data_IF_869801653589
#
_entry.id   IF_869801653589
#
_cell.length_a   1.000
_cell.length_b   1.000
_cell.length_c   1.000
_cell.angle_alpha   90.00
_cell.angle_beta   90.00
_cell.angle_gamma   90.00
#
_symmetry.space_group_name_H-M   'P 1'
#
loop_
_entity.id
_entity.type
_entity.pdbx_description
1 polymer ?
#
# COMPACT_ATOMS: atom_id res chain seq x y z
N UNK A 1 4.28 75.60 108.85
CA UNK A 1 3.50 75.74 110.28
C UNK A 1 4.23 75.77 111.10
N UNK A 2 4.20 76.50 111.87
CA UNK A 2 4.43 76.95 113.04
C UNK A 2 3.57 76.51 114.88
N UNK A 3 4.00 75.78 115.49
CA UNK A 3 3.19 75.56 116.52
C UNK A 3 3.17 76.64 117.28
N UNK A 4 2.57 76.79 118.68
CA UNK A 4 2.30 78.00 119.80
C UNK A 4 3.25 77.55 120.63
N UNK A 5 4.37 78.36 121.46
CA UNK A 5 5.19 78.10 121.93
C UNK A 5 5.01 76.85 123.36
N UNK A 6 3.77 76.53 123.74
CA UNK A 6 3.45 75.69 124.87
C UNK A 6 3.02 74.38 124.33
N UNK A 7 2.34 74.65 122.81
CA UNK A 7 2.13 73.63 122.88
C UNK A 7 3.77 72.66 121.55
N UNK A 8 4.42 73.07 121.38
CA UNK A 8 5.88 72.85 121.30
C UNK A 8 6.39 72.22 121.96
N UNK A 9 6.58 72.96 123.07
CA UNK A 9 7.68 72.40 124.72
C UNK A 9 6.65 70.86 125.08
N UNK A 10 5.31 71.68 124.87
CA UNK A 10 4.42 70.08 125.61
C UNK A 10 4.84 68.61 124.64
N UNK A 11 4.65 69.10 123.26
CA UNK A 11 4.92 68.09 122.19
C UNK A 11 6.50 67.55 122.16
N UNK A 12 7.32 68.51 123.01
CA UNK A 12 8.93 68.19 122.92
C UNK A 12 9.02 67.47 123.82
N UNK A 13 8.60 67.02 125.25
CA UNK A 13 8.53 66.76 126.71
C UNK A 13 7.94 65.34 125.95
N UNK A 14 7.08 65.10 125.79
CA UNK A 14 6.10 63.24 124.90
C UNK A 14 7.28 62.35 123.98
N UNK A 15 7.92 63.87 123.06
CA UNK A 15 8.96 63.06 121.82
C UNK A 15 9.72 62.73 123.00
N UNK A 16 10.77 63.35 123.94
CA UNK A 16 11.93 62.92 124.72
C UNK A 16 11.51 61.80 125.47
N UNK A 17 10.23 61.43 125.80
CA UNK A 17 9.98 60.36 127.16
C UNK A 17 9.38 59.43 125.51
N UNK A 18 9.30 59.70 124.94
CA UNK A 18 8.81 58.52 123.20
C UNK A 18 10.26 58.23 122.99
N UNK A 19 11.48 59.09 122.58
CA UNK A 19 13.08 58.53 122.39
C UNK A 19 13.61 57.88 123.81
N UNK A 20 13.36 57.74 124.88
CA UNK A 20 13.72 57.38 126.05
C UNK A 20 13.09 55.99 125.87
N UNK A 21 11.76 55.81 126.03
CA UNK A 21 11.14 54.74 125.46
C UNK A 21 11.35 53.68 124.29
N UNK A 22 11.97 54.24 122.91
CA UNK A 22 12.36 53.52 122.26
C UNK A 22 14.03 53.57 122.31
N UNK A 23 14.83 54.23 123.77
CA UNK A 23 16.00 53.37 123.70
C UNK A 23 16.13 52.79 124.54
N UNK A 24 14.96 51.92 125.62
CA UNK A 24 14.62 51.23 126.62
C UNK A 24 14.24 50.21 125.14
N UNK A 25 13.43 50.06 124.04
CA UNK A 25 13.03 49.29 123.32
C UNK A 25 14.35 48.56 122.29
N UNK A 26 14.95 49.49 122.13
CA UNK A 26 16.55 49.48 121.42
C UNK A 26 17.80 48.16 122.26
N UNK A 27 17.48 48.54 123.79
CA UNK A 27 18.02 47.89 124.82
C UNK A 27 17.96 46.28 125.10
N UNK A 28 16.10 46.34 125.13
CA UNK A 28 15.59 45.40 125.12
C UNK A 28 15.57 44.36 123.48
N UNK A 29 15.95 45.10 122.68
CA UNK A 29 16.03 44.37 121.22
C UNK A 29 17.82 43.67 121.14
N UNK A 30 18.56 44.43 121.79
CA UNK A 30 19.40 44.14 121.71
C UNK A 30 20.01 42.92 122.95
N UNK A 31 19.43 42.79 123.90
CA UNK A 31 19.61 42.15 124.84
C UNK A 31 18.57 40.57 124.35
N UNK A 32 17.21 40.97 123.75
CA UNK A 32 16.96 39.22 123.23
C UNK A 32 17.40 39.02 121.68
N UNK A 33 18.65 40.02 121.12
CA UNK A 33 18.88 39.20 119.88
C UNK A 33 20.22 38.33 120.34
N UNK A 34 20.48 38.75 121.91
CA UNK A 34 22.31 37.72 122.53
C UNK A 34 21.55 36.73 123.13
N UNK A 35 19.85 36.51 123.43
CA UNK A 35 19.28 35.16 124.12
C UNK A 35 18.79 34.49 123.27
N UNK A 36 18.76 33.93 122.10
CA UNK A 36 18.16 33.32 121.28
C UNK A 36 18.83 32.10 120.58
N UNK A 37 18.81 30.96 120.96
CA UNK A 37 19.18 29.50 121.32
C UNK A 37 18.65 28.69 120.31
N UNK A 38 19.15 29.20 119.06
CA UNK A 38 18.47 27.72 117.66
C UNK A 38 18.46 28.20 116.37
N UNK A 39 18.03 26.89 115.22
CA UNK A 39 19.06 27.18 114.00
C UNK A 39 18.45 27.98 112.87
N UNK A 40 17.27 29.20 113.52
CA UNK A 40 16.76 30.33 112.92
C UNK A 40 17.73 31.06 113.04
N UNK A 41 18.77 31.14 113.52
CA UNK A 41 19.81 32.34 114.15
C UNK A 41 20.52 33.33 113.10
N UNK A 42 20.50 33.10 111.53
CA UNK A 42 20.72 34.26 110.74
C UNK A 42 19.52 35.20 110.04
N UNK A 43 18.34 34.46 109.95
CA UNK A 43 17.35 35.70 109.16
C UNK A 43 16.84 36.42 110.23
N UNK A 44 16.98 35.30 111.49
CA UNK A 44 16.15 36.54 113.02
C UNK A 44 17.30 37.01 113.74
N UNK A 45 18.14 37.18 113.93
CA UNK A 45 19.51 38.37 113.62
C UNK A 45 19.83 39.50 113.27
N UNK A 46 19.38 39.25 111.48
CA UNK A 46 19.57 39.78 110.29
C UNK A 46 18.08 40.75 110.81
N UNK A 47 16.98 40.55 111.08
CA UNK A 47 15.86 41.17 111.39
C UNK A 47 15.74 41.97 112.54
N UNK A 48 16.38 41.69 113.84
CA UNK A 48 16.35 42.08 114.75
C UNK A 48 17.73 43.44 115.00
N UNK A 49 18.65 43.24 114.29
CA UNK A 49 19.50 44.03 113.80
C UNK A 49 19.56 45.45 112.89
N UNK A 50 19.06 44.63 112.33
CA UNK A 50 17.75 46.16 111.26
C UNK A 50 16.62 46.56 112.02
N UNK A 51 16.06 45.88 112.83
CA UNK A 51 15.30 47.09 114.11
C UNK A 51 15.78 47.62 114.68
N UNK A 52 16.92 47.11 115.52
CA UNK A 52 17.62 48.13 116.20
C UNK A 52 18.09 49.30 115.83
N UNK A 53 18.22 48.89 114.53
CA UNK A 53 18.99 49.98 113.44
C UNK A 53 17.71 51.33 113.48
N UNK A 54 16.93 50.84 112.76
CA UNK A 54 15.70 51.77 112.77
C UNK A 54 15.38 52.46 113.75
N UNK A 55 15.42 51.49 114.96
CA UNK A 55 14.75 52.36 116.76
C UNK A 55 15.99 53.24 116.89
N UNK A 56 17.12 52.95 117.05
CA UNK A 56 18.19 54.17 116.67
C UNK A 56 17.68 55.00 115.41
N UNK A 57 17.90 55.24 114.31
CA UNK A 57 17.46 56.02 113.16
C UNK A 57 15.83 56.61 113.65
N UNK A 58 15.14 56.34 114.71
CA UNK A 58 13.82 56.90 115.06
C UNK A 58 14.32 57.86 116.26
N UNK A 59 14.96 57.02 117.10
CA UNK A 59 15.28 57.83 118.14
C UNK A 59 16.18 59.11 117.64
N UNK A 60 16.97 59.12 116.84
CA UNK A 60 18.08 60.30 116.28
C UNK A 60 16.87 61.27 115.54
N UNK A 61 16.23 60.75 114.97
CA UNK A 61 15.07 61.89 114.61
C UNK A 61 13.84 62.33 115.46
N UNK A 62 13.57 61.52 116.60
CA UNK A 62 12.41 61.99 117.60
C UNK A 62 13.75 63.27 118.52
N UNK A 63 14.52 63.09 118.61
CA UNK A 63 15.92 63.63 119.10
C UNK A 63 16.13 65.09 118.81
N UNK A 64 16.30 64.86 117.21
CA UNK A 64 16.24 65.66 116.11
C UNK A 64 14.66 66.96 116.02
N UNK A 65 13.88 66.26 116.34
CA UNK A 65 12.61 67.02 116.13
C UNK A 65 12.35 67.64 117.28
N UNK A 66 12.67 66.82 118.44
CA UNK A 66 12.49 67.82 119.87
C UNK A 66 13.37 68.91 120.68
N UNK A 67 14.45 68.69 119.70
CA UNK A 67 15.49 70.15 119.54
C UNK A 67 14.83 71.16 118.89
N UNK A 68 14.43 70.62 117.51
CA UNK A 68 13.45 71.69 116.64
C UNK A 68 12.47 72.38 116.97
N UNK A 69 12.21 71.32 117.64
CA UNK A 69 10.62 72.02 118.36
C UNK A 69 11.04 72.94 119.64
N UNK A 70 11.91 72.53 120.65
CA UNK A 70 12.37 73.65 121.60
C UNK A 70 12.68 74.84 121.07
N UNK A 71 14.17 74.75 120.04
CA UNK A 71 14.55 75.82 119.72
C UNK A 71 13.90 76.67 118.74
N UNK A 72 13.33 76.44 117.62
CA UNK A 72 13.12 77.07 116.34
C UNK A 72 11.37 76.94 116.37
N UNK A 73 10.55 75.74 117.11
CA UNK A 73 9.11 76.02 116.88
C UNK A 73 8.46 75.28 115.65
N UNK A 74 9.52 74.54 114.97
CA UNK A 74 9.68 74.03 113.50
C UNK A 74 9.96 72.50 113.47
N UNK A 75 9.26 71.77 112.53
CA UNK A 75 9.40 70.39 112.13
C UNK A 75 9.77 70.21 110.94
N UNK A 76 10.61 71.11 110.01
CA UNK A 76 11.13 71.26 108.84
C UNK A 76 12.32 69.91 108.57
N UNK A 77 13.12 69.52 109.34
CA UNK A 77 13.49 68.40 109.71
C UNK A 77 12.80 66.97 109.26
N UNK A 78 11.60 66.82 110.11
CA UNK A 78 10.98 65.46 109.88
C UNK A 78 10.39 65.03 108.39
N UNK A 79 9.71 66.88 108.13
CA UNK A 79 9.32 66.81 106.75
C UNK A 79 9.92 66.73 105.47
N UNK A 80 11.71 66.86 106.15
CA UNK A 80 12.42 66.54 104.90
C UNK A 80 12.92 65.24 104.58
N UNK A 81 12.81 64.27 105.96
CA UNK A 81 12.87 63.01 106.03
C UNK A 81 11.78 62.21 105.55
N UNK A 82 10.68 62.73 105.36
CA UNK A 82 9.12 62.47 105.30
C UNK A 82 9.38 62.01 103.61
N UNK A 83 10.03 63.73 103.00
CA UNK A 83 10.22 64.06 101.63
C UNK A 83 11.19 62.79 101.12
N UNK A 84 12.11 62.93 101.83
CA UNK A 84 13.32 61.66 101.49
C UNK A 84 12.66 60.28 101.33
N UNK A 85 11.83 59.84 102.39
CA UNK A 85 11.96 58.72 102.43
C UNK A 85 10.52 58.45 101.15
N UNK A 86 9.76 59.01 100.72
CA UNK A 86 8.77 59.64 100.33
C UNK A 86 9.42 59.09 98.44
N UNK A 87 10.29 60.27 98.73
CA UNK A 87 11.27 59.95 96.79
C UNK A 87 12.30 58.80 97.25
N UNK A 88 12.61 58.07 98.07
CA UNK A 88 13.23 56.80 98.03
C UNK A 88 11.97 55.33 97.96
N UNK A 89 10.75 55.20 98.34
CA UNK A 89 9.73 54.71 97.82
C UNK A 89 9.31 54.56 96.04
N UNK A 90 9.17 56.25 96.10
CA UNK A 90 9.26 56.50 94.40
C UNK A 90 10.25 55.93 93.50
N UNK A 91 11.14 56.41 93.74
CA UNK A 91 12.62 55.61 93.21
C UNK A 91 12.56 53.75 93.29
N UNK A 92 11.95 53.66 94.46
CA UNK A 92 12.10 51.66 94.41
C UNK A 92 10.79 51.15 93.77
N UNK A 93 9.88 51.72 93.64
CA UNK A 93 8.55 51.64 93.00
C UNK A 93 8.90 51.42 91.36
N UNK A 94 9.76 52.65 91.10
CA UNK A 94 10.02 53.05 89.63
C UNK A 94 10.85 52.07 89.13
N UNK A 95 12.02 51.21 89.95
CA UNK A 95 12.69 50.19 89.83
C UNK A 95 12.02 49.01 89.48
N UNK A 96 11.27 48.84 90.50
CA UNK A 96 9.91 47.38 90.59
C UNK A 96 9.63 47.54 89.39
N UNK A 97 8.79 48.66 88.74
CA UNK A 97 8.38 48.54 87.54
C UNK A 97 9.46 48.80 86.37
N UNK A 98 10.30 48.88 86.33
CA UNK A 98 11.18 48.97 85.25
C UNK A 98 11.44 47.70 85.14
N UNK A 99 12.27 46.80 86.29
CA UNK A 99 12.60 45.24 86.33
C UNK A 99 11.12 44.18 85.88
N UNK A 100 9.86 44.85 86.14
CA UNK A 100 8.83 44.28 85.75
C UNK A 100 8.34 44.63 84.42
N UNK A 101 9.03 45.51 83.80
CA UNK A 101 8.42 45.75 82.07
C UNK A 101 9.91 44.85 81.76
N UNK A 102 10.81 44.52 81.94
CA UNK A 102 12.24 44.35 81.27
C UNK A 102 11.95 42.91 81.24
N UNK A 103 11.32 42.04 82.22
CA UNK A 103 11.08 40.77 82.58
C UNK A 103 9.41 40.48 81.86
N UNK A 104 8.81 41.28 81.29
CA UNK A 104 7.52 41.24 80.41
C UNK A 104 8.39 41.13 79.19
N UNK A 105 9.76 42.28 79.27
CA UNK A 105 10.26 42.48 77.31
C UNK A 105 11.01 41.02 77.14
N UNK A 106 11.56 40.81 78.34
CA UNK A 106 12.37 39.25 78.30
C UNK A 106 11.59 37.81 78.11
N UNK A 107 10.07 37.98 78.26
CA UNK A 107 8.79 37.11 78.47
C UNK A 107 8.42 36.91 76.89
N UNK A 108 9.00 37.77 76.26
CA UNK A 108 7.95 38.00 75.18
C UNK A 108 8.86 38.11 73.76
N UNK A 109 10.06 38.62 74.16
CA UNK A 109 11.62 38.09 73.41
C UNK A 109 11.67 36.43 73.15
N UNK A 110 11.15 36.18 74.41
CA UNK A 110 11.25 34.81 74.38
C UNK A 110 10.79 33.77 73.39
N UNK A 111 9.41 34.05 73.46
CA UNK A 111 7.92 34.01 73.31
C UNK A 111 8.70 34.02 71.52
N UNK A 112 8.63 35.13 71.35
CA UNK A 112 9.46 35.43 69.65
C UNK A 112 10.36 34.48 69.28
N UNK A 113 11.70 34.47 70.09
CA UNK A 113 12.33 33.56 69.39
C UNK A 113 11.93 31.76 69.54
N UNK A 114 11.24 31.75 70.14
CA UNK A 114 10.45 30.27 70.25
C UNK A 114 9.78 29.88 68.85
N UNK A 115 8.56 30.76 68.65
CA UNK A 115 7.94 31.11 67.12
C UNK A 115 8.98 31.04 66.03
N UNK A 116 10.41 32.01 66.36
CA UNK A 116 11.29 32.06 64.95
C UNK A 116 11.43 30.39 65.06
N UNK A 117 12.29 30.09 65.31
CA UNK A 117 12.59 28.69 65.78
C UNK A 117 11.52 27.63 65.16
N UNK A 118 10.23 27.40 65.62
CA UNK A 118 9.18 26.79 64.92
C UNK A 118 9.19 26.78 63.93
N UNK A 119 9.09 28.12 63.58
CA UNK A 119 8.89 28.93 61.81
C UNK A 119 10.03 28.72 60.89
N UNK A 120 11.61 28.47 61.35
CA UNK A 120 12.77 28.18 60.64
C UNK A 120 12.45 26.32 60.22
N UNK A 121 12.14 25.38 61.57
CA UNK A 121 11.96 24.15 61.47
C UNK A 121 10.76 23.90 60.36
N UNK A 122 9.70 24.45 60.24
CA UNK A 122 8.92 24.26 59.33
C UNK A 122 9.18 24.94 57.61
N UNK A 123 10.00 26.26 57.94
CA UNK A 123 10.85 26.11 56.35
C UNK A 123 11.36 25.30 56.39
N UNK A 124 12.44 24.57 57.15
CA UNK A 124 13.00 23.15 56.45
C UNK A 124 12.58 21.99 56.17
N UNK A 125 11.69 22.17 56.47
CA UNK A 125 10.53 20.60 56.35
C UNK A 125 9.81 21.09 55.09
N UNK A 126 9.31 22.05 54.55
CA UNK A 126 8.90 22.58 53.42
C UNK A 126 9.73 22.57 52.54
N UNK A 127 11.11 23.16 52.52
CA UNK A 127 12.16 22.73 51.90
C UNK A 127 13.07 21.39 51.60
N UNK A 128 13.01 20.70 52.42
CA UNK A 128 13.38 19.37 52.02
C UNK A 128 12.01 18.52 51.18
N UNK A 129 10.52 18.68 51.44
CA UNK A 129 9.74 18.57 50.54
C UNK A 129 9.30 19.02 48.83
N UNK A 130 9.57 20.65 48.81
CA UNK A 130 10.04 20.85 47.60
C UNK A 130 11.31 20.69 46.76
N UNK A 131 12.49 19.76 47.53
CA UNK A 131 12.92 19.39 46.37
C UNK A 131 12.94 18.17 46.16
N UNK A 132 12.31 16.76 47.08
CA UNK A 132 11.69 15.68 46.80
C UNK A 132 10.56 15.99 45.63
N UNK A 133 9.88 17.08 45.32
CA UNK A 133 8.62 17.57 44.80
C UNK A 133 9.47 17.51 43.46
N UNK A 134 10.34 18.39 43.32
CA UNK A 134 11.31 18.51 42.49
C UNK A 134 12.06 17.51 41.48
N UNK A 135 12.67 16.67 42.67
CA UNK A 135 13.24 15.04 42.44
C UNK A 135 12.31 14.17 41.20
N UNK A 136 11.06 14.16 42.07
CA UNK A 136 9.97 13.58 41.00
C UNK A 136 9.28 13.90 40.00
N UNK A 137 9.50 15.84 39.82
CA UNK A 137 8.93 15.98 38.89
C UNK A 137 10.39 15.63 37.45
N UNK A 138 11.31 16.00 37.96
CA UNK A 138 12.60 15.40 37.21
C UNK A 138 12.51 14.22 36.80
N UNK A 139 12.53 13.18 37.90
CA UNK A 139 12.18 11.98 36.78
C UNK A 139 10.95 11.72 36.18
N UNK A 140 9.79 12.30 36.63
CA UNK A 140 8.86 11.73 35.70
C UNK A 140 9.05 12.26 34.37
N UNK A 141 9.47 13.41 34.12
CA UNK A 141 10.46 14.15 32.71
C UNK A 141 10.98 13.51 32.14
N UNK A 142 11.73 12.80 32.39
CA UNK A 142 12.80 11.53 32.55
C UNK A 142 12.25 10.71 31.68
N UNK A 143 11.39 9.77 32.49
CA UNK A 143 10.78 9.09 32.15
C UNK A 143 9.84 9.37 30.96
N UNK A 144 9.33 10.09 30.46
CA UNK A 144 8.10 10.51 29.34
C UNK A 144 9.40 10.49 28.54
N UNK A 145 10.75 11.39 27.94
CA UNK A 145 11.45 11.86 27.89
C UNK A 145 12.29 10.03 27.10
N UNK A 146 12.27 9.20 27.80
CA UNK A 146 13.01 7.91 27.95
C UNK A 146 11.68 7.11 26.58
N UNK A 147 10.38 7.46 27.21
CA UNK A 147 9.56 6.35 26.95
C UNK A 147 9.14 6.97 25.23
N UNK A 148 9.56 8.10 25.10
CA UNK A 148 9.03 8.70 23.59
C UNK A 148 10.31 8.61 22.64
N UNK A 149 11.63 8.64 22.96
CA UNK A 149 12.58 7.79 22.22
C UNK A 149 12.55 6.28 21.91
N UNK A 150 11.98 5.31 22.94
CA UNK A 150 11.68 3.85 22.78
C UNK A 150 10.34 3.84 21.25
N UNK A 151 9.30 4.54 21.64
CA UNK A 151 8.38 4.63 21.02
C UNK A 151 9.08 5.22 19.49
N UNK A 152 9.58 6.30 19.51
CA UNK A 152 10.31 6.44 18.00
C UNK A 152 11.19 5.26 17.34
N UNK A 153 11.96 5.03 18.20
CA UNK A 153 12.72 3.85 17.48
C UNK A 153 11.82 2.59 17.30
N UNK A 154 11.17 2.30 18.35
CA UNK A 154 10.05 1.02 17.94
C UNK A 154 9.03 0.80 16.30
N UNK A 155 8.49 3.03 16.82
CA UNK A 155 7.84 2.85 15.01
C UNK A 155 9.06 2.66 13.45
N UNK A 156 9.88 3.18 13.90
CA UNK A 156 11.52 3.34 12.40
C UNK A 156 11.65 2.30 11.98
N UNK A 157 11.48 1.02 13.55
CA UNK A 157 12.08 -0.66 13.36
C UNK A 157 10.81 -1.17 12.31
N UNK A 158 9.81 -0.92 13.24
CA UNK A 158 8.61 -1.09 12.40
C UNK A 158 8.41 -0.91 10.78
N UNK A 159 8.80 0.86 10.36
CA UNK A 159 8.48 1.05 9.25
C UNK A 159 9.63 0.35 8.21
N UNK A 160 10.89 0.09 9.29
CA UNK A 160 12.26 -0.27 8.00
C UNK A 160 11.65 -1.86 7.55
N UNK A 161 11.18 -2.91 8.85
CA UNK A 161 10.27 -3.81 8.58
C UNK A 161 9.73 -4.24 7.11
N UNK A 162 8.18 -3.02 7.46
CA UNK A 162 7.67 -3.28 6.32
C UNK A 162 7.96 -2.46 5.07
N UNK A 163 9.08 -1.84 4.92
CA UNK A 163 9.79 -1.11 3.92
C UNK A 163 10.22 -2.77 2.93
N UNK A 164 11.69 -3.14 4.17
CA UNK A 164 11.94 -4.28 3.99
C UNK A 164 11.52 -5.44 3.31
N UNK A 165 10.48 -5.44 3.74
CA UNK A 165 9.32 -6.46 2.99
C UNK A 165 8.71 -6.28 2.02
N UNK A 166 8.12 -5.35 1.94
CA UNK A 166 7.23 -4.67 0.64
C UNK A 166 8.91 -4.53 -0.29
N UNK A 167 9.78 -4.01 -0.31
CA UNK A 167 10.46 -4.27 -1.20
C UNK A 167 10.91 -5.72 -1.69
N UNK A 168 11.32 -6.94 -0.92
CA UNK A 168 11.21 -8.02 -1.25
C UNK A 168 9.91 -8.39 -2.05
N UNK A 169 8.84 -8.02 -1.80
CA UNK A 169 7.26 -8.25 -2.71
C UNK A 169 7.36 -8.05 -3.92
N UNK A 170 8.04 -6.45 -4.11
CA UNK A 170 7.76 -5.68 -5.08
C UNK A 170 8.95 -6.47 -5.86
N UNK A 171 10.11 -6.84 -5.60
CA UNK A 171 11.01 -7.44 -6.42
C UNK A 171 10.80 -9.13 -7.10
N UNK A 172 10.02 -9.64 -6.27
CA UNK A 172 9.41 -10.84 -6.55
C UNK A 172 8.40 -11.02 -8.01
N UNK A 173 7.12 -9.63 -7.70
CA UNK A 173 6.67 -9.59 -8.42
C UNK A 173 7.32 -8.91 -9.85
N UNK A 174 8.13 -7.97 -9.65
CA UNK A 174 9.08 -7.75 -11.04
C UNK A 174 9.53 -9.29 -11.42
N UNK A 175 10.69 -10.00 -11.05
CA UNK A 175 10.69 -11.31 -11.48
C UNK A 175 9.85 -11.71 -12.26
N UNK A 176 8.78 -12.09 -11.81
CA UNK A 176 7.43 -12.68 -12.07
C UNK A 176 6.69 -11.79 -13.53
N UNK A 177 6.94 -11.19 -13.37
CA UNK A 177 6.35 -9.88 -14.35
C UNK A 177 7.47 -9.93 -15.35
N UNK A 178 8.33 -10.14 -15.67
CA UNK A 178 9.51 -10.27 -16.87
C UNK A 178 9.90 -11.94 -16.76
N UNK A 179 9.74 -13.05 -16.01
CA UNK A 179 9.05 -14.31 -16.71
C UNK A 179 8.21 -14.24 -17.72
N UNK A 180 7.01 -13.54 -17.34
CA UNK A 180 5.59 -13.82 -18.27
C UNK A 180 6.05 -13.07 -19.49
N UNK A 181 6.86 -11.97 -19.12
CA UNK A 181 6.74 -11.19 -20.72
C UNK A 181 7.70 -11.77 -21.23
N UNK A 182 8.60 -12.39 -20.83
CA UNK A 182 9.68 -13.51 -22.17
C UNK A 182 8.74 -14.58 -22.38
N UNK A 183 8.25 -15.50 -21.68
CA UNK A 183 7.45 -16.38 -22.23
C UNK A 183 6.31 -15.92 -23.14
N UNK A 184 5.84 -14.37 -22.78
CA UNK A 184 4.94 -13.74 -23.89
C UNK A 184 5.66 -13.46 -25.18
N UNK A 185 6.75 -13.12 -25.20
CA UNK A 185 7.49 -13.08 -26.22
C UNK A 185 7.74 -14.22 -27.37
N UNK A 186 8.35 -15.49 -26.47
CA UNK A 186 8.96 -16.52 -26.93
C UNK A 186 7.16 -17.34 -27.77
N UNK A 187 6.67 -17.00 -27.43
CA UNK A 187 5.05 -17.61 -27.63
C UNK A 187 4.80 -16.95 -28.54
N UNK A 188 4.59 -15.42 -28.51
CA UNK A 188 4.27 -14.79 -29.54
C UNK A 188 5.21 -14.97 -31.28
N UNK A 189 6.54 -15.51 -30.54
CA UNK A 189 7.52 -15.63 -31.95
C UNK A 189 6.94 -17.11 -32.87
N UNK A 190 6.85 -17.77 -31.85
CA UNK A 190 6.74 -19.26 -32.05
C UNK A 190 5.57 -19.64 -32.84
N UNK A 191 4.67 -18.23 -32.33
CA UNK A 191 3.27 -18.64 -33.23
C UNK A 191 3.70 -17.70 -34.62
N UNK A 192 3.95 -16.56 -34.57
CA UNK A 192 4.43 -15.83 -35.69
C UNK A 192 5.32 -17.14 -37.44
N UNK A 193 6.34 -17.55 -36.31
CA UNK A 193 6.98 -19.51 -37.18
C UNK A 193 5.72 -20.20 -37.62
N UNK A 194 4.98 -20.28 -36.81
CA UNK A 194 4.16 -21.26 -36.97
C UNK A 194 3.35 -21.07 -38.28
N UNK A 195 2.35 -19.58 -38.01
CA UNK A 195 1.07 -19.41 -39.24
C UNK A 195 2.20 -19.20 -40.54
N UNK A 196 3.40 -18.52 -40.53
CA UNK A 196 4.27 -18.24 -42.09
C UNK A 196 4.18 -19.73 -42.13
N UNK A 197 4.55 -20.73 -41.87
CA UNK A 197 5.03 -22.43 -42.01
C UNK A 197 3.78 -22.87 -42.77
N UNK A 198 2.53 -22.54 -41.99
CA UNK A 198 1.11 -23.18 -42.66
C UNK A 198 0.69 -22.22 -43.89
N UNK A 199 0.85 -21.26 -43.64
CA UNK A 199 0.72 -20.16 -44.95
C UNK A 199 1.59 -21.17 -46.24
N UNK A 200 3.06 -21.06 -46.18
CA UNK A 200 3.83 -21.49 -47.08
C UNK A 200 3.46 -22.64 -47.45
N UNK A 201 3.07 -23.80 -46.76
CA UNK A 201 2.50 -25.12 -46.77
C UNK A 201 1.19 -24.72 -47.67
N UNK A 202 -0.09 -24.29 -47.26
CA UNK A 202 -1.31 -23.64 -47.82
C UNK A 202 -0.91 -23.70 -49.44
N UNK A 203 0.30 -22.30 -49.83
CA UNK A 203 0.41 -21.60 -51.00
C UNK A 203 0.99 -23.22 -52.12
N UNK A 204 2.13 -23.90 -51.38
CA UNK A 204 2.57 -24.96 -51.93
C UNK A 204 1.29 -25.98 -52.62
N UNK A 205 0.47 -26.17 -51.69
CA UNK A 205 -0.36 -27.08 -51.98
C UNK A 205 -1.63 -26.87 -53.01
N UNK A 206 -1.56 -25.17 -52.75
CA UNK A 206 -2.63 -24.37 -53.94
C UNK A 206 -1.75 -24.56 -55.55
N UNK A 207 -0.81 -24.17 -55.47
CA UNK A 207 0.16 -24.32 -56.78
C UNK A 207 0.07 -26.07 -57.42
N UNK A 208 0.20 -27.14 -56.27
CA UNK A 208 0.49 -28.00 -56.72
C UNK A 208 -1.25 -28.35 -57.64
N UNK A 209 -2.20 -28.19 -56.72
CA UNK A 209 -3.79 -28.30 -57.03
C UNK A 209 -4.12 -27.05 -58.69
N UNK A 210 -3.38 -26.93 -58.74
CA UNK A 210 -3.39 -25.84 -59.93
C UNK A 210 -2.66 -26.40 -61.05
N UNK A 211 -1.39 -26.80 -60.73
CA UNK A 211 -0.91 -27.63 -61.96
C UNK A 211 -1.54 -28.72 -61.61
N UNK A 212 -1.96 -29.42 -61.75
CA UNK A 212 -2.94 -30.50 -61.30
C UNK A 212 -4.27 -30.47 -62.16
N UNK A 213 -4.85 -29.38 -62.10
CA UNK A 213 -5.99 -29.33 -62.43
C UNK A 213 -5.58 -29.17 -63.96
N UNK A 214 -4.95 -28.24 -64.27
CA UNK A 214 -4.14 -27.84 -66.15
C UNK A 214 -3.90 -28.66 -66.29
N UNK A 215 -3.23 -29.87 -66.12
CA UNK A 215 -2.85 -31.32 -66.77
C UNK A 215 -3.97 -32.06 -66.93
N UNK A 216 -5.09 -32.22 -66.17
CA UNK A 216 -5.68 -32.83 -65.90
C UNK A 216 -6.95 -32.49 -67.37
N UNK A 217 -7.26 -30.85 -66.93
CA UNK A 217 -7.44 -30.08 -68.58
C UNK A 217 -6.95 -30.48 -70.11
N UNK A 218 -5.71 -30.27 -70.26
CA UNK A 218 -4.48 -30.82 -71.06
C UNK A 218 -5.03 -32.09 -71.90
N UNK A 219 -5.06 -33.11 -70.57
CA UNK A 219 -5.24 -34.68 -70.98
C UNK A 219 -6.36 -34.55 -71.40
N UNK A 220 -7.75 -34.27 -70.96
CA UNK A 220 -8.79 -34.34 -71.37
C UNK A 220 -9.21 -33.70 -72.72
N UNK A 221 -8.27 -32.52 -73.08
CA UNK A 221 -8.96 -31.94 -74.44
C UNK A 221 -7.83 -33.15 -75.12
N UNK A 222 -6.38 -33.45 -75.07
CA UNK A 222 -5.70 -33.99 -76.08
C UNK A 222 -6.94 -35.25 -75.98
N UNK A 223 -7.38 -36.01 -75.04
CA UNK A 223 -8.06 -37.04 -75.20
C UNK A 223 -9.23 -37.07 -76.19
N UNK A 224 -10.01 -36.23 -75.77
CA UNK A 224 -11.31 -35.36 -76.63
C UNK A 224 -10.72 -35.35 -78.61
N UNK A 225 -9.18 -34.91 -78.60
CA UNK A 225 -9.01 -35.05 -80.00
C UNK A 225 -8.66 -36.25 -80.23
N UNK A 226 -7.96 -37.24 -79.84
CA UNK A 226 -8.14 -38.12 -80.20
C UNK A 226 -9.44 -39.08 -80.26
N UNK A 227 -9.84 -38.88 -79.54
CA UNK A 227 -11.67 -40.07 -79.66
C UNK A 227 -12.40 -39.04 -81.20
N UNK A 228 -12.42 -38.15 -81.20
CA UNK A 228 -12.27 -37.34 -82.71
C UNK A 228 -12.07 -37.77 -83.60
N UNK A 229 -10.16 -37.66 -83.67
CA UNK A 229 -9.91 -38.50 -84.93
C UNK A 229 -9.99 -40.32 -85.28
N UNK A 230 -10.48 -40.71 -84.34
CA UNK A 230 -10.94 -42.02 -84.42
C UNK A 230 -12.29 -42.41 -84.73
N UNK A 231 -13.06 -41.37 -84.69
CA UNK A 231 -14.49 -41.60 -84.99
C UNK A 231 -14.33 -41.00 -86.25
N UNK A 232 -13.84 -39.90 -86.76
CA UNK A 232 -13.55 -39.51 -87.87
C UNK A 232 -13.39 -40.96 -89.12
N UNK A 233 -11.81 -41.07 -88.80
CA UNK A 233 -11.39 -42.54 -89.16
C UNK A 233 -12.34 -43.68 -89.52
N UNK A 234 -13.34 -43.48 -88.18
CA UNK A 234 -14.41 -44.92 -88.11
C UNK A 234 -15.27 -44.72 -89.33
N UNK A 235 -15.88 -43.26 -89.01
CA UNK A 235 -17.05 -43.17 -90.28
C UNK A 235 -16.41 -42.71 -91.99
N UNK A 236 -15.29 -42.60 -91.90
CA UNK A 236 -14.71 -42.60 -93.37
C UNK A 236 -14.86 -43.93 -94.00
N UNK A 237 -14.06 -44.40 -93.12
CA UNK A 237 -14.05 -46.13 -93.35
C UNK A 237 -15.38 -46.51 -93.74
N UNK A 238 -16.54 -46.68 -92.75
CA UNK A 238 -17.84 -46.88 -93.24
C UNK A 238 -18.38 -46.10 -94.39
N UNK A 239 -18.49 -45.14 -94.63
CA UNK A 239 -18.13 -44.84 -95.62
C UNK A 239 -17.78 -45.61 -97.04
N UNK A 240 -16.77 -45.74 -97.10
CA UNK A 240 -15.85 -46.37 -98.16
C UNK A 240 -16.42 -48.08 -98.23
N UNK A 241 -16.86 -48.50 -96.84
CA UNK A 241 -17.27 -49.66 -97.63
C UNK A 241 -18.42 -49.68 -97.72
N UNK A 242 -19.60 -48.69 -97.38
CA UNK A 242 -20.82 -48.40 -97.99
C UNK A 242 -20.57 -48.09 -99.79
N UNK A 243 -19.44 -47.46 -100.15
CA UNK A 243 -19.75 -47.31 -101.39
C UNK A 243 -19.26 -48.22 -102.43
N UNK A 244 -18.32 -49.33 -101.66
CA UNK A 244 -17.41 -50.70 -102.32
C UNK A 244 -19.16 -51.43 -102.62
N UNK A 245 -19.80 -51.68 -101.47
CA UNK A 245 -21.03 -52.56 -101.33
C UNK A 245 -21.80 -51.91 -102.34
N UNK A 246 -22.00 -50.54 -102.70
CA UNK A 246 -23.18 -50.61 -103.34
C UNK A 246 -22.28 -50.32 -105.15
N UNK A 247 -21.17 -50.46 -105.21
CA UNK A 247 -20.27 -50.82 -106.52
C UNK A 247 -20.64 -52.32 -106.75
N UNK A 248 -20.49 -53.36 -105.70
CA UNK A 248 -20.69 -54.22 -106.13
C UNK A 248 -22.14 -54.79 -106.80
N UNK A 249 -23.17 -54.14 -105.78
CA UNK A 249 -24.47 -54.28 -106.37
C UNK A 249 -24.69 -54.04 -107.83
N UNK A 250 -24.09 -52.68 -107.85
CA UNK A 250 -24.05 -52.39 -109.68
C UNK A 250 -23.69 -52.87 -110.53
N UNK A 251 -22.60 -53.83 -109.91
CA UNK A 251 -21.49 -54.52 -111.41
C UNK A 251 -22.58 -56.10 -111.37
N UNK A 252 -23.20 -56.29 -109.76
CA UNK A 252 -24.15 -57.69 -110.08
C UNK A 252 -25.21 -57.70 -110.69
N UNK A 253 -25.75 -56.23 -110.72
CA UNK A 253 -26.63 -56.09 -111.53
C UNK A 253 -26.53 -55.76 -113.07
N UNK A 254 -25.57 -55.08 -113.27
CA UNK A 254 -24.90 -55.37 -114.81
C UNK A 254 -24.22 -56.26 -115.54
N UNK A 255 -24.10 -57.56 -114.42
CA UNK A 255 -23.50 -58.87 -114.91
C UNK A 255 -25.30 -59.43 -115.55
N UNK A 256 -26.08 -59.60 -114.37
CA UNK A 256 -27.38 -60.07 -114.34
C UNK A 256 -27.92 -59.71 -115.58
N UNK A 257 -28.10 -58.09 -115.88
CA UNK A 257 -28.78 -57.75 -117.64
C UNK A 257 -27.93 -58.28 -118.74
N UNK A 258 -26.61 -58.43 -118.54
CA UNK A 258 -26.19 -59.10 -119.96
C UNK A 258 -26.29 -60.80 -119.86
N UNK A 259 -26.25 -60.87 -118.86
CA UNK A 259 -26.84 -62.40 -118.99
C UNK A 259 -28.30 -62.83 -119.76
N UNK A 260 -28.89 -62.05 -119.11
CA UNK A 260 -30.26 -61.94 -119.63
C UNK A 260 -30.45 -61.44 -121.25
N UNK A 261 -29.83 -60.21 -121.32
CA UNK A 261 -29.60 -59.85 -123.20
C UNK A 261 -28.69 -61.09 -123.56
N UNK A 262 -27.89 -62.34 -123.31
CA UNK A 262 -26.97 -62.70 -123.80
C UNK A 262 -28.44 -64.03 -123.70
N UNK A 263 -29.04 -64.45 -122.84
CA UNK A 263 -30.45 -65.33 -123.28
C UNK A 263 -31.11 -64.91 -124.37
N UNK A 264 -31.64 -63.97 -124.34
CA UNK A 264 -32.47 -63.24 -125.23
C UNK A 264 -32.01 -63.67 -126.72
N UNK A 265 -30.70 -63.14 -126.95
CA UNK A 265 -29.99 -62.98 -128.22
C UNK A 265 -29.71 -64.90 -128.46
N UNK A 266 -29.94 -65.54 -127.44
CA UNK A 266 -29.56 -67.19 -128.10
C UNK A 266 -31.10 -67.60 -128.08
N UNK A 267 -32.00 -66.77 -127.64
CA UNK A 267 -33.40 -67.03 -128.16
C UNK A 267 -33.66 -66.93 -129.23
N UNK A 268 -33.68 -65.32 -129.37
CA UNK A 268 -33.62 -64.87 -130.99
C UNK A 268 -32.78 -65.76 -132.20
N UNK A 269 -31.87 -66.43 -131.79
CA UNK A 269 -31.04 -67.05 -132.55
C UNK A 269 -31.67 -68.49 -133.27
N UNK A 270 -32.29 -69.42 -131.59
CA UNK A 270 -32.92 -70.31 -131.70
C UNK A 270 -34.43 -70.12 -133.29
N UNK A 271 -34.87 -69.29 -132.40
CA UNK A 271 -36.05 -68.92 -133.38
C UNK A 271 -35.41 -68.61 -134.75
N UNK A 272 -34.96 -68.05 -135.09
CA UNK A 272 -33.74 -67.48 -136.23
C UNK A 272 -33.68 -68.82 -137.21
N UNK A 273 -32.69 -69.87 -135.98
CA UNK A 273 -32.60 -71.10 -136.89
C UNK A 273 -34.23 -72.18 -137.14
N UNK A 274 -34.83 -71.66 -136.25
CA UNK A 274 -36.43 -72.71 -136.51
C UNK A 274 -36.85 -72.22 -137.58
N UNK A 275 -36.87 -71.04 -137.85
CA UNK A 275 -37.21 -70.28 -138.92
C UNK A 275 -36.92 -70.69 -140.37
N UNK A 276 -34.83 -70.63 -140.32
CA UNK A 276 -34.60 -70.96 -141.21
C UNK A 276 -35.09 -72.35 -141.51
N UNK A 277 -34.89 -73.40 -140.84
CA UNK A 277 -35.22 -74.61 -141.00
C UNK A 277 -36.69 -74.54 -141.78
N UNK A 278 -38.12 -74.10 -141.49
CA UNK A 278 -39.14 -73.95 -141.95
C UNK A 278 -39.15 -73.31 -143.14
N UNK A 279 -38.16 -72.34 -143.66
CA UNK A 279 -37.80 -71.64 -145.13
C UNK A 279 -37.17 -72.99 -145.81
N UNK A 280 -36.21 -73.25 -145.64
CA UNK A 280 -35.82 -74.59 -145.89
C UNK A 280 -36.67 -75.54 -146.61
N UNK A 281 -37.72 -75.85 -145.77
CA UNK A 281 -38.09 -77.13 -145.74
C UNK A 281 -39.03 -76.96 -146.46
N UNK A 282 -39.80 -75.49 -146.03
CA UNK A 282 -40.85 -74.58 -147.49
C UNK A 282 -39.99 -74.77 -148.64
N UNK A 283 -38.76 -74.12 -149.13
CA UNK A 283 -38.30 -73.93 -150.55
C UNK A 283 -37.93 -75.50 -150.84
N UNK A 284 -37.66 -76.40 -149.94
CA UNK A 284 -37.57 -77.95 -150.50
C UNK A 284 -39.07 -78.88 -150.66
N UNK A 285 -40.06 -78.36 -149.96
CA UNK A 285 -41.38 -78.30 -150.30
C UNK A 285 -41.83 -77.93 -152.03
N UNK A 286 -41.46 -76.74 -151.64
CA UNK A 286 -41.82 -76.00 -153.32
C UNK A 286 -41.10 -77.00 -154.55
N UNK A 287 -40.02 -77.12 -154.46
CA UNK A 287 -38.81 -77.86 -155.24
C UNK A 287 -39.25 -78.80 -155.57
N UNK A 288 -39.74 -79.62 -154.44
CA UNK A 288 -39.87 -81.37 -154.61
C UNK A 288 -41.79 -81.10 -155.59
N UNK A 289 -42.31 -79.95 -155.22
CA UNK A 289 -43.76 -80.21 -156.00
C UNK A 289 -43.74 -78.96 -157.46
N UNK A 290 -42.95 -78.75 -157.53
CA UNK A 290 -42.56 -78.67 -159.28
C UNK A 290 -42.67 -77.03 -159.11
N UNK A 291 -43.19 -75.67 -157.90
CA UNK A 291 -42.89 -74.47 -158.08
C UNK A 291 -42.65 -73.74 -157.77
N UNK A 292 -41.39 -73.33 -158.75
CA UNK A 292 -40.38 -72.19 -158.84
C UNK A 292 -39.38 -72.17 -160.17
N UNK A 293 -38.77 -71.34 -161.00
CA UNK A 293 -38.26 -70.88 -162.00
C UNK A 293 -36.69 -70.88 -161.45
N UNK A 294 -36.30 -72.15 -161.53
CA UNK A 294 -34.87 -72.47 -161.19
C UNK A 294 -34.24 -73.45 -162.78
N UNK A 295 -33.66 -72.28 -163.77
CA UNK A 295 -33.05 -72.56 -164.99
C UNK A 295 -31.70 -72.68 -164.25
N UNK A 296 -30.61 -74.31 -165.39
CA UNK A 296 -29.21 -74.90 -164.79
C UNK A 296 -28.84 -73.72 -165.71
N UNK A 297 -27.40 -73.70 -165.53
CA UNK A 297 -26.18 -73.05 -166.23
C UNK A 297 -25.17 -73.26 -165.85
N UNK A 298 -24.05 -74.07 -166.89
CA UNK A 298 -22.98 -75.05 -166.46
C UNK A 298 -21.68 -73.81 -166.65
N UNK A 299 -20.24 -74.32 -166.15
CA UNK A 299 -19.11 -74.05 -167.10
C UNK A 299 -18.32 -72.41 -167.18
N UNK A 300 -17.14 -71.84 -166.30
CA UNK A 300 -15.43 -72.17 -166.69
C UNK A 300 -14.57 -71.64 -165.46
N UNK A 301 -13.61 -72.16 -165.89
CA UNK A 301 -12.31 -72.10 -165.28
C UNK A 301 -11.87 -70.26 -164.80
N UNK A 302 -10.39 -70.26 -164.57
CA UNK A 302 -9.64 -68.87 -164.23
C UNK A 302 -9.69 -67.85 -163.03
N UNK A 303 -8.49 -67.31 -162.39
CA UNK A 303 -7.09 -67.67 -162.42
C UNK A 303 -6.59 -67.25 -160.73
N UNK A 304 -5.40 -67.43 -161.15
CA UNK A 304 -4.15 -67.17 -159.80
C UNK A 304 -4.26 -65.32 -159.43
N UNK A 305 -4.36 -64.86 -158.33
CA UNK A 305 -2.80 -64.44 -157.59
C UNK A 305 -2.95 -63.44 -156.78
N UNK A 306 -1.80 -63.77 -155.51
CA UNK A 306 -1.20 -62.91 -154.66
C UNK A 306 -1.85 -62.51 -153.40
N UNK A 307 -0.70 -62.75 -152.52
CA UNK A 307 -0.51 -61.97 -151.09
C UNK A 307 -0.72 -60.39 -151.20
N UNK A 308 -1.16 -60.13 -149.69
CA UNK A 308 -0.30 -58.83 -149.36
C UNK A 308 -0.90 -59.14 -147.85
N UNK A 309 0.02 -58.24 -147.11
CA UNK A 309 0.67 -58.52 -145.58
C UNK A 309 0.38 -57.07 -145.44
N UNK A 310 -0.10 -56.19 -144.35
CA UNK A 310 0.30 -55.11 -143.95
C UNK A 310 -0.67 -54.90 -142.14
N UNK A 311 -0.37 -54.94 -141.47
CA UNK A 311 0.19 -54.02 -140.41
C UNK A 311 -0.13 -52.78 -140.12
N UNK A 312 0.02 -52.24 -139.12
CA UNK A 312 0.05 -50.77 -138.32
C UNK A 312 -1.17 -50.01 -138.56
N UNK A 313 -1.41 -49.13 -137.53
CA UNK A 313 -1.03 -49.15 -136.37
C UNK A 313 -2.30 -47.78 -135.40
N UNK A 314 -2.29 -47.41 -134.24
CA UNK A 314 -2.59 -45.93 -133.63
C UNK A 314 -4.13 -45.49 -134.01
N UNK A 315 -4.63 -45.11 -132.84
CA UNK A 315 -4.57 -44.11 -131.84
C UNK A 315 -5.92 -43.92 -131.32
N UNK A 316 -6.07 -43.31 -129.81
CA UNK A 316 -6.41 -42.76 -128.83
C UNK A 316 -7.96 -43.21 -128.45
N UNK A 317 -8.18 -43.55 -127.61
CA UNK A 317 -8.24 -42.59 -126.43
C UNK A 317 -8.50 -42.92 -125.39
#
# INVERSE_FOLDING_TARGET
MRLSRIESLAAAAVLEDCSDELDVLGLTVALRADKQRGPARAKEKVRLTNLRRDCQSISQQVLKLSSELEEKQSFSSLLAVLEEVKQEREAEEMKRQAKAELRQRITTLQRQQAEVQQRISTLKERSVLAEKLQEQLDDQKNRKAVKKILEEKRMALQLEQVLSNNRKAEKQLEDQREMVQIQLTEEREVHEKSVKFLQNRQEELQLLQQQWQRRTVQMLQEKKLEVATVCCKRTLNLDKLSEMRRKIREMERVVMEDREEQEKLRQQQREARAATKVQEWWRGCMARRGLGSFKKADDKKGEKKKRKKKKEVMKKK
#
